data_IF_873563358231
#
_entry.id   IF_873563358231
#
_cell.length_a   1.000
_cell.length_b   1.000
_cell.length_c   1.000
_cell.angle_alpha   90.00
_cell.angle_beta   90.00
_cell.angle_gamma   90.00
#
_symmetry.space_group_name_H-M   'P 1'
#
loop_
_entity.id
_entity.type
_entity.pdbx_description
1 polymer ?
#
# COMPACT_ATOMS: atom_id res chain seq x y z
N UNK A 1 13.69 -12.12 -16.33
CA UNK A 1 13.33 -12.21 -15.08
C UNK A 1 12.68 -10.96 -14.69
N UNK A 2 11.21 -11.23 -13.51
CA UNK A 2 10.58 -10.03 -13.76
C UNK A 2 10.91 -9.30 -12.57
N UNK A 3 11.66 -8.10 -12.59
CA UNK A 3 12.15 -7.15 -11.88
C UNK A 3 11.60 -6.22 -11.22
N UNK A 4 10.19 -6.31 -11.03
CA UNK A 4 9.18 -5.69 -10.20
C UNK A 4 8.78 -6.75 -9.49
N UNK A 5 8.80 -8.02 -9.43
CA UNK A 5 8.54 -9.14 -8.74
C UNK A 5 9.30 -9.47 -7.18
N UNK A 6 10.72 -8.93 -7.96
CA UNK A 6 11.90 -8.93 -6.72
C UNK A 6 12.00 -8.34 -6.13
N UNK A 7 11.60 -7.32 -6.42
CA UNK A 7 11.44 -5.62 -5.80
C UNK A 7 10.08 -6.02 -4.56
N UNK A 8 9.20 -6.55 -5.00
CA UNK A 8 7.74 -6.95 -4.30
C UNK A 8 8.73 -8.00 -2.52
N UNK A 9 9.25 -8.94 -3.06
CA UNK A 9 9.57 -9.86 -2.32
C UNK A 9 10.51 -9.72 -1.46
N UNK A 10 11.34 -8.81 -1.96
CA UNK A 10 12.96 -8.01 -0.89
C UNK A 10 12.11 -6.85 -0.02
N UNK A 11 11.02 -6.35 -0.13
CA UNK A 11 10.47 -5.23 0.29
C UNK A 11 9.09 -5.70 1.50
N UNK A 12 8.75 -7.44 1.64
CA UNK A 12 7.65 -7.56 2.16
C UNK A 12 8.04 -7.40 3.67
N UNK A 13 9.20 -7.75 4.11
CA UNK A 13 9.50 -7.77 5.50
C UNK A 13 9.26 -6.48 5.83
N UNK A 14 10.23 -5.07 5.69
CA UNK A 14 9.69 -3.70 6.01
C UNK A 14 8.59 -3.48 5.62
N UNK A 15 8.01 -3.83 4.91
CA UNK A 15 6.37 -3.35 4.63
C UNK A 15 5.54 -3.86 5.81
N UNK A 16 5.82 -5.24 6.17
CA UNK A 16 4.98 -5.61 7.07
C UNK A 16 5.24 -5.38 8.58
N UNK A 17 6.28 -4.67 8.86
CA UNK A 17 6.96 -3.81 10.14
C UNK A 17 5.99 -2.48 10.12
N UNK A 18 6.10 -2.18 9.46
CA UNK A 18 6.22 -0.64 8.85
C UNK A 18 4.35 -0.12 8.92
N UNK A 19 3.67 -0.99 7.99
CA UNK A 19 2.25 -1.29 8.20
C UNK A 19 1.67 -1.53 9.43
N UNK A 20 2.07 -2.37 10.63
CA UNK A 20 1.34 -2.92 12.03
C UNK A 20 1.96 -1.81 12.78
N UNK A 21 3.46 -1.56 13.00
CA UNK A 21 4.27 -0.49 13.62
C UNK A 21 4.02 0.80 13.64
N UNK A 22 4.17 1.12 12.31
CA UNK A 22 4.19 2.69 12.23
C UNK A 22 2.78 3.42 13.05
N UNK A 23 2.02 3.16 12.29
CA UNK A 23 0.54 3.70 13.51
C UNK A 23 0.61 4.02 14.31
N UNK A 24 1.00 2.33 15.02
CA UNK A 24 1.22 2.22 16.45
C UNK A 24 1.96 3.55 17.11
N UNK A 25 3.62 3.67 16.17
CA UNK A 25 4.35 4.51 17.04
C UNK A 25 4.15 5.74 16.91
N UNK A 26 3.41 6.32 15.78
CA UNK A 26 3.31 7.32 15.02
C UNK A 26 2.21 7.96 16.66
N UNK A 27 1.12 6.80 16.79
CA UNK A 27 0.07 7.54 17.95
C UNK A 27 0.70 7.52 19.40
N UNK A 28 1.77 6.70 19.12
CA UNK A 28 2.45 6.98 20.66
C UNK A 28 2.90 7.98 20.99
N UNK A 29 3.92 8.77 19.54
CA UNK A 29 4.37 10.09 19.70
C UNK A 29 3.55 11.47 19.79
N UNK A 30 2.59 10.85 19.77
CA UNK A 30 1.50 11.86 19.52
C UNK A 30 0.87 12.73 21.04
N UNK A 31 0.74 11.26 21.81
CA UNK A 31 0.00 11.02 22.81
C UNK A 31 1.54 11.49 24.06
N UNK A 32 2.42 11.20 23.62
CA UNK A 32 3.37 11.51 24.97
C UNK A 32 3.94 13.20 24.39
N UNK A 33 4.73 14.28 25.33
CA UNK A 33 4.84 15.42 25.04
C UNK A 33 6.40 15.48 24.79
N UNK A 34 6.67 16.85 24.73
CA UNK A 34 8.34 16.99 24.49
C UNK A 34 8.52 16.33 22.87
N UNK A 35 9.96 16.76 22.89
CA UNK A 35 10.84 16.26 21.69
C UNK A 35 10.70 15.06 21.60
N UNK A 36 11.05 14.12 22.55
CA UNK A 36 11.13 12.77 22.62
C UNK A 36 9.36 12.66 21.88
N UNK A 37 8.64 13.12 22.08
CA UNK A 37 7.01 12.24 21.09
C UNK A 37 7.37 13.04 19.85
N UNK A 38 7.70 13.64 19.79
CA UNK A 38 7.66 14.62 18.02
C UNK A 38 9.06 13.66 17.38
N UNK A 39 9.92 13.20 17.70
CA UNK A 39 10.98 12.35 17.50
C UNK A 39 10.14 10.81 16.89
N UNK A 40 9.26 10.43 17.83
CA UNK A 40 8.49 8.99 17.62
C UNK A 40 7.69 9.57 16.78
N UNK A 41 7.28 10.42 16.47
CA UNK A 41 6.09 10.70 15.84
C UNK A 41 6.47 10.70 14.23
N UNK A 42 7.74 12.09 14.31
CA UNK A 42 8.04 11.28 12.78
C UNK A 42 8.87 10.31 12.26
N UNK A 43 9.36 9.29 13.70
CA UNK A 43 9.63 7.66 12.92
C UNK A 43 8.48 6.80 12.73
N UNK A 44 7.26 7.32 13.26
CA UNK A 44 6.15 6.24 12.73
C UNK A 44 5.63 6.70 11.74
N UNK A 45 5.78 7.85 11.34
CA UNK A 45 5.32 8.61 10.22
C UNK A 45 5.84 7.76 8.61
N UNK A 46 7.69 7.81 9.07
CA UNK A 46 8.25 7.40 7.98
C UNK A 46 8.76 5.88 8.10
N UNK A 47 7.71 5.30 8.83
CA UNK A 47 7.87 4.24 8.79
C UNK A 47 6.36 3.31 7.95
N UNK A 48 5.56 4.23 8.40
CA UNK A 48 4.22 4.19 7.27
C UNK A 48 4.17 4.77 5.90
N UNK A 49 5.23 5.44 6.22
CA UNK A 49 5.39 5.92 4.34
C UNK A 49 6.44 5.00 3.44
N UNK A 50 7.41 4.40 4.03
CA UNK A 50 8.07 3.73 3.52
C UNK A 50 6.67 2.15 2.46
N UNK A 51 5.60 2.04 3.33
CA UNK A 51 4.51 1.31 3.35
C UNK A 51 3.84 1.87 1.91
N UNK A 52 2.71 2.80 2.24
CA UNK A 52 2.38 3.62 1.00
C UNK A 52 3.26 3.70 -0.07
N UNK A 53 4.54 4.23 -0.07
CA UNK A 53 5.37 4.05 -1.25
C UNK A 53 5.35 2.49 -1.65
N UNK A 54 5.48 1.35 -0.47
CA UNK A 54 5.49 0.08 -1.52
C UNK A 54 4.27 0.19 -2.27
N UNK A 55 2.89 0.31 -2.07
CA UNK A 55 1.71 -0.05 -2.03
C UNK A 55 1.53 0.42 -3.67
N UNK A 56 2.38 1.90 -3.98
CA UNK A 56 1.74 2.65 -5.46
C UNK A 56 3.03 1.88 -5.79
N UNK A 57 4.60 1.49 -5.54
CA UNK A 57 5.25 1.11 -6.52
C UNK A 57 5.04 -0.91 -7.19
N UNK A 58 4.04 -1.45 -6.24
CA UNK A 58 3.48 -2.50 -6.29
C UNK A 58 2.47 -2.70 -7.37
N UNK A 59 1.48 -1.26 -7.32
CA UNK A 59 0.47 -1.30 -8.44
C UNK A 59 0.51 -1.41 -9.65
N UNK A 60 1.60 -1.56 -10.60
CA UNK A 60 1.55 -1.92 -12.10
C UNK A 60 1.99 -3.72 -11.86
N UNK A 61 2.68 -4.18 -10.77
CA UNK A 61 2.87 -5.70 -10.53
C UNK A 61 1.57 -6.59 -10.04
N UNK A 62 -0.23 -5.58 -9.79
CA UNK A 62 -0.68 -6.24 -9.36
C UNK A 62 -1.79 -6.22 -11.18
N UNK A 63 -1.71 -5.39 -11.57
CA UNK A 63 -2.19 -5.05 -12.96
C UNK A 63 -1.73 -6.08 -14.14
N UNK A 64 -0.40 -6.22 -13.67
CA UNK A 64 -0.01 -7.07 -14.85
C UNK A 64 0.05 -8.74 -14.32
N UNK A 65 -0.52 -9.32 -13.35
CA UNK A 65 -0.55 -10.35 -12.82
C UNK A 65 -1.93 -10.41 -13.64
N UNK A 66 -3.12 -9.65 -13.24
CA UNK A 66 -4.56 -9.87 -13.97
C UNK A 66 -4.27 -10.11 -15.45
N UNK A 67 -3.33 -9.02 -16.15
CA UNK A 67 -3.39 -9.17 -17.07
C UNK A 67 -3.21 -11.09 -17.79
N UNK A 68 -2.40 -11.09 -17.42
CA UNK A 68 -1.25 -12.21 -17.67
C UNK A 68 -2.35 -13.65 -16.97
N UNK A 69 -2.95 -13.28 -16.48
CA UNK A 69 -3.86 -14.67 -15.63
C UNK A 69 -4.97 -14.95 -16.92
N UNK A 70 -5.61 -13.59 -17.18
CA UNK A 70 -6.90 -13.73 -18.57
C UNK A 70 -6.32 -14.40 -19.87
N UNK A 71 -4.92 -14.19 -20.39
CA UNK A 71 -4.07 -14.37 -20.87
C UNK A 71 -4.01 -16.03 -20.79
N UNK A 72 -3.85 -16.85 -19.65
CA UNK A 72 -3.76 -18.32 -19.65
C UNK A 72 -4.80 -18.96 -19.75
N UNK A 73 -5.56 -18.25 -19.17
CA UNK A 73 -7.22 -18.85 -19.19
C UNK A 73 -7.40 -18.84 -20.73
N UNK A 74 -7.33 -18.28 -21.50
CA UNK A 74 -8.07 -18.08 -22.80
C UNK A 74 -7.20 -19.26 -23.38
N UNK A 75 -5.82 -18.85 -23.15
CA UNK A 75 -4.30 -20.13 -23.65
C UNK A 75 -5.08 -21.78 -23.71
N UNK A 76 -5.45 -21.84 -22.36
CA UNK A 76 -5.60 -23.44 -21.75
C UNK A 76 -7.05 -23.84 -21.82
N UNK A 77 -8.26 -22.86 -22.81
CA UNK A 77 -9.43 -22.96 -23.18
C UNK A 77 -10.64 -23.52 -21.43
N UNK A 78 -10.06 -22.76 -20.78
CA UNK A 78 -10.34 -23.22 -19.71
C UNK A 78 -11.68 -22.26 -19.26
N UNK A 79 -11.69 -21.53 -20.37
CA UNK A 79 -13.01 -19.88 -20.48
C UNK A 79 -13.58 -19.96 -22.05
N UNK A 80 -14.52 -19.88 -22.20
CA UNK A 80 -15.35 -19.50 -23.25
C UNK A 80 -15.70 -18.24 -23.42
N UNK A 81 -15.48 -17.34 -24.72
CA UNK A 81 -15.40 -16.35 -24.66
C UNK A 81 -16.70 -15.46 -23.93
N UNK A 82 -17.81 -15.90 -24.14
CA UNK A 82 -18.96 -15.93 -22.82
C UNK A 82 -18.41 -15.58 -21.48
N UNK A 83 -17.49 -16.55 -20.71
CA UNK A 83 -17.23 -16.10 -19.78
C UNK A 83 -16.77 -15.39 -19.67
N UNK A 84 -15.28 -14.40 -20.37
CA UNK A 84 -14.44 -13.91 -19.98
C UNK A 84 -15.15 -12.46 -19.88
N UNK A 85 -16.20 -12.09 -20.17
CA UNK A 85 -16.56 -10.52 -19.77
C UNK A 85 -16.81 -10.69 -17.71
N UNK A 86 -17.17 -11.77 -17.48
CA UNK A 86 -17.31 -11.79 -15.77
C UNK A 86 -15.65 -11.91 -15.19
N UNK A 87 -15.51 -12.71 -16.14
CA UNK A 87 -13.85 -12.79 -15.69
C UNK A 87 -13.16 -11.43 -15.56
N UNK A 88 -13.04 -10.15 -16.48
CA UNK A 88 -12.62 -9.79 -17.00
C UNK A 88 -13.49 -8.56 -15.51
N UNK A 89 -14.91 -8.36 -15.46
CA UNK A 89 -14.97 -8.06 -14.03
C UNK A 89 -14.67 -8.37 -12.90
N UNK A 90 -14.53 -9.61 -12.40
CA UNK A 90 -13.96 -10.43 -11.17
C UNK A 90 -12.60 -9.24 -11.24
N UNK A 91 -11.36 -9.73 -12.01
CA UNK A 91 -9.73 -9.59 -12.27
C UNK A 91 -9.82 -7.91 -11.79
N UNK A 92 -10.36 -7.39 -12.52
CA UNK A 92 -10.59 -5.99 -12.72
C UNK A 92 -11.16 -6.01 -11.37
N UNK A 93 -12.12 -5.84 -10.79
CA UNK A 93 -12.18 -5.60 -9.49
C UNK A 93 -11.27 -5.79 -8.16
N UNK A 94 -10.52 -6.92 -8.53
CA UNK A 94 -9.51 -7.92 -7.67
C UNK A 94 -8.27 -6.45 -7.62
N UNK A 95 -8.11 -6.07 -9.10
CA UNK A 95 -6.85 -5.42 -9.42
C UNK A 95 -7.08 -3.83 -8.29
N UNK A 96 -8.97 -3.50 -8.49
CA UNK A 96 -9.03 -2.35 -8.04
C UNK A 96 -9.03 -2.08 -6.49
N UNK A 97 -9.31 -3.18 -5.49
CA UNK A 97 -8.52 -3.39 -3.98
C UNK A 97 -6.89 -3.27 -3.78
N UNK A 98 -5.96 -3.38 -4.42
CA UNK A 98 -4.84 -2.59 -4.50
C UNK A 98 -4.67 -1.38 -4.66
N UNK A 99 -5.63 -0.50 -5.57
CA UNK A 99 -5.67 0.85 -6.15
C UNK A 99 -6.61 1.04 -4.82
N UNK A 100 -7.38 0.61 -4.68
CA UNK A 100 -7.75 1.45 -3.03
C UNK A 100 -7.00 1.39 -1.63
N UNK A 101 -6.51 0.44 -1.50
CA UNK A 101 -5.53 0.71 -0.34
C UNK A 101 -4.08 0.93 -0.38
N UNK A 102 -3.99 1.35 -1.75
CA UNK A 102 -2.87 2.68 -2.25
C UNK A 102 -3.31 3.80 -2.10
N UNK A 103 -4.51 4.34 -2.56
CA UNK A 103 -5.07 5.69 -2.35
C UNK A 103 -5.78 6.07 -0.94
N UNK A 104 -5.87 4.81 -0.24
CA UNK A 104 -6.29 4.81 1.72
C UNK A 104 -4.92 5.07 1.98
N UNK A 105 -3.68 4.70 1.69
CA UNK A 105 -2.61 4.85 2.45
C UNK A 105 -1.70 6.11 2.44
N UNK A 106 -2.20 6.56 0.69
CA UNK A 106 -2.03 8.13 0.78
C UNK A 106 -2.64 9.28 1.61
N UNK A 107 -4.20 8.98 1.18
CA UNK A 107 -4.90 9.86 2.67
C UNK A 107 -4.45 9.83 4.03
N UNK A 108 -4.08 8.57 4.36
CA UNK A 108 -3.46 8.59 5.98
C UNK A 108 -2.25 9.25 6.05
N UNK A 109 -1.34 9.13 4.97
CA UNK A 109 0.04 9.91 5.36
C UNK A 109 0.15 11.73 5.36
N UNK A 110 -1.35 11.91 4.20
CA UNK A 110 -1.53 13.11 4.01
C UNK A 110 -2.43 13.69 6.01
N UNK A 111 -3.07 13.01 6.26
CA UNK A 111 -4.03 12.76 7.35
C UNK A 111 -2.84 12.97 8.43
N UNK A 112 -1.53 12.03 8.97
CA UNK A 112 -1.02 12.35 9.54
C UNK A 112 0.16 13.43 9.31
N UNK A 113 0.37 13.84 8.30
CA UNK A 113 1.08 14.90 8.06
C UNK A 113 0.11 16.12 8.42
N UNK A 114 -0.61 16.55 8.58
CA UNK A 114 -1.82 17.62 8.85
C UNK A 114 -1.71 17.86 10.32
N UNK A 115 -1.85 16.60 10.87
CA UNK A 115 -1.88 16.37 12.32
C UNK A 115 -0.26 16.61 13.20
N UNK A 116 0.39 16.57 12.70
CA UNK A 116 1.97 17.02 13.05
C UNK A 116 2.43 18.67 12.64
N UNK A 117 1.43 19.07 11.74
CA UNK A 117 1.65 20.56 11.52
C UNK A 117 0.72 21.50 12.35
N UNK A 118 -0.64 20.82 13.06
CA UNK A 118 -1.35 21.13 13.87
C UNK A 118 -0.33 21.12 15.23
N UNK A 119 0.09 20.61 15.74
CA UNK A 119 0.77 20.29 16.73
C UNK A 119 1.54 21.30 17.04
N UNK A 120 2.50 21.47 15.73
CA UNK A 120 3.98 22.36 15.22
C UNK A 120 3.50 24.12 15.69
N UNK A 121 1.79 24.59 15.57
CA UNK A 121 1.49 25.57 14.88
C UNK A 121 1.04 25.80 16.77
N UNK A 122 0.80 25.02 17.64
CA UNK A 122 0.07 25.14 18.80
C UNK A 122 1.32 25.03 19.76
N UNK A 123 2.42 25.29 19.77
CA UNK A 123 3.97 25.10 20.74
C UNK A 123 4.48 26.18 20.50
#
# INVERSE_FOLDING_TARGET
RYTPLQLRSAMVPAVSIGSRVGPLVFMAGLIMAGTLGNTLAWAGLLLFAGTALFALVTLPVEFDASRRAKEILVSQGILSRQEMEGVDAVLNAAALTYVAAAVQSVMQLIYFLTLMNRRRSER
#
